data_IF_986251156785
#
_entry.id   IF_986251156785
#
_cell.length_a   1.000
_cell.length_b   1.000
_cell.length_c   1.000
_cell.angle_alpha   90.00
_cell.angle_beta   90.00
_cell.angle_gamma   90.00
#
_symmetry.space_group_name_H-M   'P 1'
#
loop_
_entity.id
_entity.type
_entity.pdbx_description
1 polymer ?
#
# COMPACT_ATOMS: atom_id res chain seq x y z
N UNK A 1 23.48 -12.57 -11.25
CA UNK A 1 22.31 -12.90 -12.53
C UNK A 1 20.95 -11.72 -12.84
N UNK A 2 20.91 -11.91 -14.50
CA UNK A 2 19.67 -10.43 -14.78
C UNK A 2 18.72 -11.00 -14.70
N UNK A 3 17.86 -10.84 -13.48
CA UNK A 3 16.69 -11.32 -13.18
C UNK A 3 15.54 -10.61 -14.28
N UNK A 4 14.67 -11.14 -15.59
CA UNK A 4 13.88 -10.18 -15.84
C UNK A 4 12.41 -9.89 -15.33
N UNK A 5 12.05 -8.86 -15.33
CA UNK A 5 10.95 -8.46 -14.44
C UNK A 5 9.77 -9.68 -14.33
N UNK A 6 9.47 -10.88 -14.88
CA UNK A 6 8.64 -11.99 -14.88
C UNK A 6 9.01 -12.77 -13.81
N UNK A 7 10.55 -12.44 -13.67
CA UNK A 7 11.34 -13.58 -11.97
C UNK A 7 10.76 -12.95 -10.91
N UNK A 8 10.30 -11.76 -10.80
CA UNK A 8 10.18 -11.09 -9.39
C UNK A 8 8.45 -11.43 -9.25
N UNK A 9 8.46 -11.60 -7.99
CA UNK A 9 7.28 -11.41 -7.18
C UNK A 9 6.42 -9.87 -6.68
N UNK A 10 5.24 -10.15 -6.81
CA UNK A 10 4.93 -8.41 -6.04
C UNK A 10 5.49 -8.73 -4.93
N UNK A 11 5.80 -7.74 -3.80
CA UNK A 11 5.94 -7.20 -2.83
C UNK A 11 4.44 -7.41 -2.31
N UNK A 12 4.15 -7.89 -0.73
CA UNK A 12 2.76 -7.73 0.19
C UNK A 12 3.60 -6.25 1.36
N UNK A 13 2.10 -5.83 1.24
CA UNK A 13 2.37 -4.06 1.92
C UNK A 13 0.82 -4.35 2.60
N UNK A 14 1.26 -4.16 4.14
CA UNK A 14 -0.09 -4.00 5.35
C UNK A 14 0.15 -2.44 5.14
N UNK A 15 -1.60 -2.04 5.20
CA UNK A 15 -1.38 -0.82 6.16
C UNK A 15 -1.67 -1.49 7.53
N UNK A 16 -1.42 -0.32 8.40
CA UNK A 16 -1.37 -0.54 9.99
C UNK A 16 -1.47 1.02 10.41
N UNK A 17 -2.03 1.38 11.86
CA UNK A 17 -2.56 1.83 12.36
C UNK A 17 -3.79 2.29 12.91
N UNK A 18 -3.97 3.16 13.94
CA UNK A 18 -5.14 3.35 14.59
C UNK A 18 -6.47 3.53 13.86
N UNK A 19 -7.54 2.84 14.85
CA UNK A 19 -8.83 3.17 14.44
C UNK A 19 -8.87 4.46 13.91
N UNK A 20 -10.23 4.49 13.11
CA UNK A 20 -10.33 5.75 12.46
C UNK A 20 -9.18 6.72 12.25
N UNK A 21 -8.19 6.06 11.64
CA UNK A 21 -6.76 7.21 11.14
C UNK A 21 -7.28 7.07 9.40
N UNK A 22 -7.97 6.48 9.02
CA UNK A 22 -8.30 6.23 7.36
C UNK A 22 -7.55 5.64 6.49
N UNK A 23 -7.06 4.53 7.51
CA UNK A 23 -6.54 3.53 6.66
C UNK A 23 -7.07 2.62 5.28
N UNK A 24 -8.19 2.56 5.85
CA UNK A 24 -9.48 1.95 4.44
C UNK A 24 -9.94 2.96 3.40
N UNK A 25 -10.06 4.30 3.97
CA UNK A 25 -10.34 5.43 3.34
C UNK A 25 -9.34 5.81 1.81
N UNK A 26 -7.99 5.47 2.67
CA UNK A 26 -6.88 5.46 1.78
C UNK A 26 -6.99 4.72 0.50
N UNK A 27 -7.55 3.40 0.70
CA UNK A 27 -6.99 2.41 0.15
C UNK A 27 -8.01 2.10 -0.60
N UNK A 28 -9.61 2.52 -0.60
CA UNK A 28 -10.37 3.39 -1.73
C UNK A 28 -10.09 4.20 -2.26
N UNK A 29 -9.35 5.16 -1.98
CA UNK A 29 -8.81 6.15 -3.08
C UNK A 29 -8.08 6.11 -4.05
N UNK A 30 -7.57 4.87 -4.08
CA UNK A 30 -6.21 3.68 -4.07
C UNK A 30 -6.87 3.06 -5.58
N UNK A 31 -8.01 2.05 -4.63
CA UNK A 31 -8.67 1.56 -5.77
C UNK A 31 -9.93 2.00 -6.28
N UNK A 32 -10.51 3.03 -6.51
CA UNK A 32 -11.46 3.91 -6.88
C UNK A 32 -13.15 2.89 -6.44
N UNK A 33 -13.05 2.47 -5.08
CA UNK A 33 -14.06 1.73 -4.48
C UNK A 33 -14.53 2.74 -3.15
N UNK A 34 -15.74 2.06 -2.29
CA UNK A 34 -16.09 2.38 -1.59
C UNK A 34 -16.44 1.18 -0.27
N UNK A 35 -15.44 0.58 -0.07
CA UNK A 35 -15.64 -0.97 0.75
C UNK A 35 -15.46 0.22 2.10
N UNK A 36 -15.38 1.31 2.61
CA UNK A 36 -15.48 1.55 4.06
C UNK A 36 -17.16 1.64 4.95
N UNK A 37 -18.18 2.11 3.37
CA UNK A 37 -19.26 2.11 3.75
C UNK A 37 -19.80 0.85 4.07
N UNK A 38 -19.56 0.17 3.25
CA UNK A 38 -19.79 -1.85 3.37
C UNK A 38 -19.73 -2.47 4.61
N UNK A 39 -18.88 -1.98 5.34
CA UNK A 39 -18.03 -2.83 6.52
C UNK A 39 -19.17 -2.14 8.14
N UNK A 40 -19.88 -3.21 8.71
CA UNK A 40 -20.25 -2.99 9.99
C UNK A 40 -19.75 -1.55 10.69
N UNK A 41 -20.11 -0.38 10.89
CA UNK A 41 -19.52 0.11 11.97
C UNK A 41 -18.80 1.22 11.59
N UNK A 42 -18.30 1.33 10.22
CA UNK A 42 -17.83 1.92 8.95
C UNK A 42 -16.01 1.60 9.39
N UNK A 43 -15.89 0.17 9.98
CA UNK A 43 -14.69 0.24 10.39
C UNK A 43 -14.40 -1.09 9.63
N UNK A 44 -12.57 -1.34 9.27
CA UNK A 44 -12.59 -2.67 8.83
C UNK A 44 -12.38 -3.94 9.89
N UNK A 45 -13.31 -4.87 9.18
CA UNK A 45 -13.50 -6.10 9.93
C UNK A 45 -12.75 -7.47 9.75
N UNK A 46 -12.82 -7.46 8.27
CA UNK A 46 -11.49 -8.60 8.05
C UNK A 46 -10.50 -8.15 6.89
N UNK A 47 -9.64 -9.22 6.61
CA UNK A 47 -8.07 -8.71 5.85
C UNK A 47 -8.96 -9.00 4.30
N UNK A 48 -9.14 -7.96 4.07
CA UNK A 48 -8.72 -7.26 2.18
C UNK A 48 -7.48 -7.55 1.48
N UNK A 49 -7.63 -7.97 0.37
CA UNK A 49 -6.71 -8.16 -0.37
C UNK A 49 -6.90 -7.47 -1.92
N UNK A 50 -5.55 -6.10 -2.37
CA UNK A 50 -5.73 -5.23 -3.60
C UNK A 50 -4.66 -5.54 -4.27
N UNK A 51 -4.48 -5.73 -5.37
CA UNK A 51 -3.78 -6.30 -6.27
C UNK A 51 -3.42 -4.79 -7.30
N UNK A 52 -2.29 -3.96 -7.32
CA UNK A 52 -2.37 -3.03 -8.13
C UNK A 52 -1.03 -3.21 -8.82
N UNK A 53 -1.30 -2.98 -10.28
CA UNK A 53 -0.51 -3.35 -11.27
C UNK A 53 0.51 -2.02 -11.65
N UNK A 54 1.86 -2.45 -11.85
CA UNK A 54 3.02 -1.75 -12.24
C UNK A 54 2.56 -0.41 -12.98
N UNK A 55 1.77 -0.72 -14.23
CA UNK A 55 1.23 0.20 -14.87
C UNK A 55 0.23 1.63 -14.67
N UNK A 56 -0.43 0.69 -13.59
CA UNK A 56 -1.21 2.00 -12.93
C UNK A 56 -0.25 2.63 -11.81
N UNK A 57 0.44 2.27 -10.84
CA UNK A 57 1.52 3.37 -10.27
C UNK A 57 2.53 3.39 -10.78
N UNK A 58 2.89 3.29 -12.29
CA UNK A 58 3.77 4.48 -13.42
C UNK A 58 2.65 5.55 -13.34
N UNK A 59 1.43 5.27 -13.74
CA UNK A 59 0.15 6.24 -14.58
C UNK A 59 0.28 7.40 -13.46
N UNK A 60 -0.31 7.27 -11.97
CA UNK A 60 -0.62 7.49 -10.92
C UNK A 60 0.53 8.30 -10.21
N UNK A 61 2.07 7.78 -10.86
CA UNK A 61 3.05 8.66 -10.36
C UNK A 61 3.90 9.42 -11.44
N UNK A 62 2.78 10.07 -12.48
CA UNK A 62 3.80 10.54 -13.43
C UNK A 62 4.28 12.07 -13.06
N UNK A 63 3.23 12.42 -12.23
CA UNK A 63 3.38 14.01 -11.92
C UNK A 63 5.23 13.76 -10.89
N UNK A 64 5.80 13.07 -9.66
CA UNK A 64 6.53 12.87 -9.32
C UNK A 64 7.42 12.90 -9.79
N UNK A 65 7.93 12.77 -11.46
CA UNK A 65 8.94 12.32 -12.57
C UNK A 65 9.67 13.63 -12.50
N UNK A 66 10.57 14.09 -12.35
CA UNK A 66 11.98 14.77 -12.91
C UNK A 66 11.44 15.22 -14.23
N UNK A 67 11.77 16.14 -15.02
CA UNK A 67 11.75 16.50 -16.56
C UNK A 67 12.98 15.97 -17.15
N UNK A 68 13.99 15.21 -16.94
CA UNK A 68 14.88 14.19 -16.91
C UNK A 68 14.72 13.01 -17.32
N UNK A 69 13.42 12.65 -16.85
CA UNK A 69 13.23 11.25 -17.02
C UNK A 69 12.52 10.64 -18.15
N UNK A 70 13.25 9.86 -19.33
CA UNK A 70 12.38 9.34 -20.15
C UNK A 70 11.51 8.22 -19.77
N UNK A 71 10.51 7.75 -20.56
CA UNK A 71 9.94 6.67 -20.14
C UNK A 71 11.03 5.29 -20.37
N UNK A 72 10.88 4.40 -19.73
CA UNK A 72 11.51 3.31 -19.77
C UNK A 72 13.44 3.67 -19.88
N UNK A 73 13.75 2.43 -18.41
CA UNK A 73 15.10 1.83 -18.21
C UNK A 73 15.99 2.34 -16.91
N UNK A 74 15.39 1.71 -16.21
CA UNK A 74 16.84 1.09 -15.26
C UNK A 74 17.30 0.94 -14.24
N UNK A 75 17.34 2.28 -13.37
CA UNK A 75 17.88 3.03 -12.31
C UNK A 75 17.29 3.91 -11.74
N UNK A 76 16.72 3.53 -10.54
CA UNK A 76 16.48 4.04 -8.81
C UNK A 76 17.45 4.82 -8.51
N UNK A 77 17.62 6.14 -7.81
CA UNK A 77 18.24 6.40 -6.53
C UNK A 77 17.28 6.87 -5.60
N UNK A 78 17.53 6.51 -4.72
CA UNK A 78 17.92 7.49 -3.14
C UNK A 78 17.36 8.77 -3.57
N UNK A 79 16.06 9.26 -3.04
CA UNK A 79 15.53 10.59 -3.00
C UNK A 79 15.65 11.62 -4.03
N UNK A 80 15.75 10.80 -5.44
CA UNK A 80 15.99 11.84 -6.66
C UNK A 80 15.91 11.45 -7.87
N UNK A 81 15.21 10.28 -8.43
CA UNK A 81 15.67 9.04 -9.78
C UNK A 81 14.78 8.57 -10.68
N UNK A 82 14.84 8.32 -11.49
CA UNK A 82 13.84 7.37 -12.58
C UNK A 82 13.16 6.27 -11.67
N UNK A 83 11.87 6.59 -11.89
CA UNK A 83 10.61 4.91 -11.34
C UNK A 83 10.74 3.41 -12.07
N UNK A 84 11.82 3.03 -11.87
CA UNK A 84 12.10 1.92 -12.51
C UNK A 84 11.58 0.49 -12.06
N UNK A 85 10.09 0.59 -12.25
CA UNK A 85 9.27 -0.66 -11.78
C UNK A 85 9.66 -1.72 -12.28
N UNK A 86 10.81 -2.37 -11.90
CA UNK A 86 10.98 -4.18 -11.88
C UNK A 86 10.20 -5.23 -11.66
N UNK A 87 9.11 -4.83 -10.67
CA UNK A 87 8.35 -5.48 -10.11
C UNK A 87 6.75 -5.56 -11.15
N UNK A 88 6.36 -6.81 -10.68
CA UNK A 88 5.02 -6.56 -11.67
C UNK A 88 3.82 -5.73 -11.27
N UNK A 89 3.86 -5.68 -10.08
CA UNK A 89 3.09 -4.82 -9.11
C UNK A 89 3.26 -4.74 -7.61
N UNK A 90 1.97 -4.05 -7.10
CA UNK A 90 2.59 -4.31 -5.35
C UNK A 90 0.73 -5.10 -4.80
N UNK A 91 1.06 -6.00 -4.03
CA UNK A 91 -0.16 -6.49 -3.32
C UNK A 91 -0.59 -5.89 -2.12
N UNK A 92 -1.40 -5.53 -1.86
CA UNK A 92 -2.05 -4.72 -0.63
C UNK A 92 -2.54 -5.35 0.08
N UNK A 93 -1.97 -5.72 1.69
CA UNK A 93 -3.28 -6.38 2.69
C UNK A 93 -3.47 -5.03 3.29
N UNK A 94 -5.15 -4.64 3.42
CA UNK A 94 -5.96 -4.18 4.08
C UNK A 94 -6.24 -4.41 5.41
N UNK A 95 -5.50 -4.26 6.77
CA UNK A 95 -5.75 -4.85 8.05
C UNK A 95 -6.87 -3.78 8.96
N UNK A 96 -7.54 -4.78 9.84
CA UNK A 96 -8.26 -4.11 10.90
C UNK A 96 -7.70 -3.38 12.08
N UNK A 97 -8.07 -2.23 12.01
CA UNK A 97 -7.40 -0.99 12.87
C UNK A 97 -7.92 -1.37 14.76
N UNK A 98 -8.91 -1.73 14.81
CA UNK A 98 -9.57 -1.95 15.70
C UNK A 98 -8.68 -3.22 16.73
N UNK A 99 -8.63 -2.79 17.95
CA UNK A 99 -7.60 -3.31 19.26
C UNK A 99 -8.46 -4.72 19.44
N UNK A 100 -9.92 -4.98 19.25
CA UNK A 100 -10.27 -6.63 19.10
C UNK A 100 -9.61 -7.30 18.44
N UNK A 101 -9.69 -7.27 17.22
CA UNK A 101 -8.79 -7.63 15.87
C UNK A 101 -7.49 -7.90 15.85
N UNK A 102 -6.83 -7.73 16.79
CA UNK A 102 -5.20 -8.05 17.30
C UNK A 102 -4.70 -9.07 16.21
N UNK A 103 -5.49 -10.29 16.55
CA UNK A 103 -5.14 -11.99 15.60
C UNK A 103 -4.76 -11.73 14.61
N UNK A 104 -5.95 -10.89 13.49
CA UNK A 104 -6.04 -10.37 12.15
C UNK A 104 -5.05 -9.46 11.30
N UNK A 105 -4.61 -8.76 12.30
CA UNK A 105 -3.52 -7.71 12.46
C UNK A 105 -2.14 -7.79 12.09
N UNK A 106 -1.85 -9.43 13.17
CA UNK A 106 -0.42 -9.85 13.79
C UNK A 106 -0.41 -11.02 12.61
N UNK A 107 -1.63 -11.83 11.80
CA UNK A 107 -1.52 -12.65 10.90
C UNK A 107 -1.28 -11.92 9.06
N UNK A 108 -1.97 -10.81 9.37
CA UNK A 108 -1.76 -9.48 7.94
C UNK A 108 -0.55 -9.40 8.21
N UNK A 109 0.25 -8.78 9.07
CA UNK A 109 1.64 -8.16 9.18
C UNK A 109 2.75 -9.75 8.78
N UNK A 110 2.61 -10.63 9.78
CA UNK A 110 3.32 -11.91 9.32
C UNK A 110 3.48 -12.01 7.80
N UNK A 111 2.46 -11.73 7.34
CA UNK A 111 2.52 -12.12 5.60
C UNK A 111 3.60 -10.65 4.43
N UNK A 112 3.43 -9.83 5.59
CA UNK A 112 4.16 -8.43 4.32
C UNK A 112 5.65 -8.53 4.59
N UNK A 113 5.90 -8.13 3.18
CA UNK A 113 7.49 -7.53 2.90
C UNK A 113 7.84 -6.31 3.68
N UNK A 114 6.87 -5.33 3.09
CA UNK A 114 6.63 -3.94 3.96
C UNK A 114 5.25 -3.65 4.95
N UNK A 115 5.55 -2.78 5.78
CA UNK A 115 4.44 -2.24 5.99
C UNK A 115 4.16 -0.26 5.63
N UNK A 116 3.27 0.08 6.23
CA UNK A 116 2.80 1.57 5.92
C UNK A 116 2.26 1.80 7.05
N UNK A 117 2.66 2.42 8.50
CA UNK A 117 1.56 3.05 9.35
C UNK A 117 1.24 4.22 9.04
N UNK A 118 -0.11 4.21 9.26
CA UNK A 118 -0.86 5.58 9.00
C UNK A 118 -1.15 6.04 10.23
N UNK A 119 -0.78 7.16 10.69
CA UNK A 119 -1.08 8.09 11.66
C UNK A 119 -1.41 9.50 11.26
N UNK A 120 -2.55 9.52 12.54
CA UNK A 120 -3.54 10.85 11.77
C UNK A 120 -2.73 12.06 12.83
N UNK A 121 -2.56 13.17 11.50
CA UNK A 121 -2.19 14.15 11.98
C UNK A 121 -2.61 15.28 13.34
N UNK A 122 -4.15 14.77 13.80
CA UNK A 122 -4.53 15.53 14.50
C UNK A 122 -4.67 14.81 15.67
N UNK A 123 -4.41 13.56 16.02
CA UNK A 123 -4.01 13.18 17.16
C UNK A 123 -2.68 12.43 17.35
N UNK A 124 -2.25 12.53 16.77
CA UNK A 124 -0.84 11.67 16.44
C UNK A 124 -0.60 10.40 16.76
N UNK A 125 0.91 10.07 17.74
CA UNK A 125 0.38 8.33 18.09
C UNK A 125 -0.80 8.18 19.19
N UNK A 126 -0.89 7.48 18.83
CA UNK A 126 -2.36 6.22 20.11
C UNK A 126 -1.84 4.99 20.00
N UNK A 127 -2.20 5.07 21.44
CA UNK A 127 -2.25 2.97 21.54
C UNK A 127 -3.30 2.35 21.12
N UNK A 128 -2.89 1.07 20.60
CA UNK A 128 -3.10 0.53 19.60
C UNK A 128 -3.91 -1.17 20.08
#
# INVERSE_FOLDING_TARGET
>A
ANKNKEDLRSPICCILGHVDTGKTKILDNVRRTNVQDGEAGGITQQIGATYVPSSSIEERTVQLRTPEQPKSEGKAPDLGGAFDMKMPGLLIIDTPGHESFTNLRARGSGLCDIAVLVVDMMHGMEQQ
#
